data_IF_551646783017
#
_entry.id   IF_551646783017
#
_cell.length_a   1.000
_cell.length_b   1.000
_cell.length_c   1.000
_cell.angle_alpha   90.00
_cell.angle_beta   90.00
_cell.angle_gamma   90.00
#
_symmetry.space_group_name_H-M   'P 1'
#
loop_
_entity.id
_entity.type
_entity.pdbx_description
1 polymer ?
#
# COMPACT_ATOMS: atom_id res chain seq x y z
N UNK A 1 -10.33 -7.35 -12.06
CA UNK A 1 -8.88 -6.99 -13.04
C UNK A 1 -9.00 -5.94 -13.87
N UNK A 2 -10.36 -5.58 -14.72
CA UNK A 2 -10.56 -4.19 -14.89
C UNK A 2 -10.77 -3.30 -13.92
N UNK A 3 -10.92 -3.00 -13.14
CA UNK A 3 -11.58 -1.95 -12.03
C UNK A 3 -9.89 -1.51 -11.56
N UNK A 4 -9.14 -2.68 -11.68
CA UNK A 4 -7.60 -1.74 -10.87
C UNK A 4 -7.02 -1.23 -12.20
N UNK A 5 -7.28 -1.77 -13.32
CA UNK A 5 -6.48 -1.20 -14.42
C UNK A 5 -7.42 0.43 -14.67
N UNK A 6 -8.92 0.37 -14.21
CA UNK A 6 -8.97 1.65 -14.21
C UNK A 6 -8.99 2.70 -13.55
N UNK A 7 -8.57 2.32 -12.02
CA UNK A 7 -8.11 2.68 -10.97
C UNK A 7 -6.84 3.45 -11.37
N UNK A 8 -5.77 2.61 -11.80
CA UNK A 8 -4.62 3.22 -12.35
C UNK A 8 -4.69 4.57 -13.61
N UNK A 9 -5.45 4.34 -14.30
CA UNK A 9 -5.83 5.01 -15.25
C UNK A 9 -6.09 6.29 -15.06
N UNK A 10 -7.07 6.41 -13.84
CA UNK A 10 -7.33 7.70 -13.30
C UNK A 10 -6.04 8.15 -12.59
N UNK A 11 -5.30 7.46 -11.73
CA UNK A 11 -3.89 7.76 -11.32
C UNK A 11 -2.89 8.52 -12.13
N UNK A 12 -2.66 7.45 -13.53
CA UNK A 12 -2.33 8.51 -14.39
C UNK A 12 -2.79 10.06 -14.83
N UNK A 13 -3.81 10.04 -14.84
CA UNK A 13 -4.44 11.45 -14.85
C UNK A 13 -4.51 12.61 -14.66
N UNK A 14 -4.70 11.75 -12.86
CA UNK A 14 -4.32 12.97 -11.65
C UNK A 14 -3.07 13.36 -12.32
N UNK A 15 -1.87 12.45 -12.05
CA UNK A 15 -0.55 12.82 -11.86
C UNK A 15 0.03 13.92 -12.96
N UNK A 16 -0.91 13.51 -13.91
CA UNK A 16 -0.30 14.30 -15.47
C UNK A 16 -0.95 15.45 -15.33
N UNK A 17 -2.47 15.59 -15.20
CA UNK A 17 -3.01 17.21 -15.45
C UNK A 17 -3.10 17.49 -14.18
N UNK A 18 -2.94 16.99 -13.06
CA UNK A 18 -2.91 18.06 -11.70
C UNK A 18 -1.80 17.99 -10.99
N UNK A 19 -1.25 16.91 -10.58
CA UNK A 19 0.07 16.99 -9.81
C UNK A 19 1.64 18.05 -10.56
N UNK A 20 1.36 17.05 -11.50
CA UNK A 20 3.09 18.21 -12.48
C UNK A 20 2.46 19.72 -13.08
N UNK A 21 1.65 20.22 -13.20
CA UNK A 21 1.36 21.63 -13.36
C UNK A 21 1.13 22.29 -12.44
N UNK A 22 0.41 21.48 -10.96
CA UNK A 22 0.57 22.64 -9.93
C UNK A 22 2.08 22.50 -9.06
N UNK A 23 3.00 21.22 -9.20
CA UNK A 23 4.46 21.01 -9.09
C UNK A 23 5.49 21.88 -10.08
N UNK A 24 4.94 22.54 -11.06
CA UNK A 24 5.39 23.57 -11.91
C UNK A 24 5.28 24.50 -11.67
N UNK A 25 4.63 25.36 -10.73
CA UNK A 25 3.82 26.54 -10.36
C UNK A 25 4.36 26.52 -9.54
N UNK A 26 4.47 25.69 -8.03
CA UNK A 26 5.22 25.87 -6.95
C UNK A 26 6.58 26.42 -7.01
N UNK A 27 7.27 27.54 -7.19
CA UNK A 27 8.37 28.13 -6.93
C UNK A 27 9.48 26.91 -6.13
N UNK A 28 10.99 26.25 -6.82
CA UNK A 28 11.30 25.09 -5.89
C UNK A 28 13.02 25.90 -6.07
N UNK A 29 13.82 25.20 -5.38
CA UNK A 29 15.30 25.81 -5.16
C UNK A 29 16.10 25.54 -6.91
N UNK A 30 15.38 24.21 -7.44
CA UNK A 30 16.33 23.89 -8.26
C UNK A 30 15.20 24.21 -9.76
N UNK A 31 16.13 25.10 -10.70
CA UNK A 31 15.84 25.58 -11.61
C UNK A 31 14.45 26.47 -12.04
N UNK A 32 13.84 27.44 -10.27
CA UNK A 32 12.88 27.90 -10.62
C UNK A 32 11.60 27.35 -10.23
N UNK A 33 11.23 26.03 -10.22
CA UNK A 33 10.16 25.15 -10.09
C UNK A 33 10.30 24.20 -9.57
N UNK A 34 9.31 23.54 -8.81
CA UNK A 34 9.79 22.05 -8.14
C UNK A 34 9.82 20.85 -9.16
N UNK A 35 9.55 20.84 -9.81
CA UNK A 35 9.10 19.93 -10.99
C UNK A 35 9.00 20.44 -12.31
N UNK A 36 10.17 19.67 -12.94
CA UNK A 36 10.58 20.18 -14.78
C UNK A 36 10.54 19.31 -15.35
N UNK A 37 9.74 18.59 -16.44
CA UNK A 37 9.57 17.39 -16.78
C UNK A 37 10.96 17.39 -17.53
N UNK A 38 10.93 18.66 -18.40
CA UNK A 38 12.15 18.78 -19.55
C UNK A 38 13.65 18.70 -18.87
N UNK A 39 13.91 19.60 -17.25
CA UNK A 39 14.92 19.00 -16.89
C UNK A 39 15.25 17.53 -16.61
N UNK A 40 14.30 16.79 -16.03
CA UNK A 40 14.06 15.75 -15.88
C UNK A 40 14.69 14.52 -16.92
N UNK A 41 14.24 15.37 -17.79
CA UNK A 41 14.16 14.03 -19.78
C UNK A 41 15.39 14.39 -19.51
N UNK A 42 16.31 15.64 -19.64
CA UNK A 42 17.10 15.56 -19.91
C UNK A 42 18.45 14.92 -19.00
N UNK A 43 18.11 14.90 -18.11
CA UNK A 43 18.93 14.07 -16.36
C UNK A 43 19.06 12.66 -17.48
N UNK A 44 17.47 12.27 -17.26
CA UNK A 44 17.43 10.86 -17.92
C UNK A 44 18.10 10.21 -19.53
N UNK A 45 18.19 11.09 -20.14
CA UNK A 45 18.58 11.15 -21.27
C UNK A 45 20.19 10.95 -21.15
N UNK A 46 20.85 11.83 -20.49
CA UNK A 46 22.68 11.85 -20.23
C UNK A 46 23.23 10.70 -19.44
N UNK A 47 22.29 10.69 -18.04
CA UNK A 47 23.14 9.70 -17.18
C UNK A 47 22.38 8.27 -17.68
N UNK A 48 23.32 7.43 -18.22
CA UNK A 48 23.32 5.98 -18.43
C UNK A 48 22.97 5.54 -16.92
N UNK A 49 23.41 5.61 -15.96
CA UNK A 49 23.40 4.94 -14.70
C UNK A 49 21.64 5.68 -13.80
N UNK A 50 21.08 6.69 -14.13
CA UNK A 50 20.13 6.97 -13.49
C UNK A 50 19.06 6.00 -14.51
N UNK A 51 19.41 5.90 -15.63
CA UNK A 51 18.62 5.18 -16.87
C UNK A 51 18.12 3.59 -16.01
N UNK A 52 19.79 2.77 -15.93
CA UNK A 52 18.85 1.69 -14.89
C UNK A 52 18.66 1.47 -14.16
N UNK A 53 18.59 2.61 -12.57
CA UNK A 53 18.01 3.11 -11.99
C UNK A 53 16.33 3.14 -11.67
N UNK A 54 16.06 3.44 -13.02
CA UNK A 54 14.85 3.99 -13.19
C UNK A 54 13.95 2.74 -13.96
N UNK A 55 14.80 2.00 -14.56
CA UNK A 55 14.34 0.76 -15.57
C UNK A 55 13.87 -0.42 -14.46
N UNK A 56 15.06 -0.16 -13.23
CA UNK A 56 15.04 -1.30 -12.02
C UNK A 56 14.04 -1.32 -10.83
N UNK A 57 13.46 0.11 -11.17
CA UNK A 57 12.37 0.98 -10.40
C UNK A 57 11.09 0.68 -10.90
N UNK A 58 10.43 0.31 -12.19
CA UNK A 58 9.28 -0.27 -13.19
C UNK A 58 9.23 -0.98 -12.79
N UNK A 59 10.35 -1.70 -12.62
CA UNK A 59 10.47 -4.00 -12.92
C UNK A 59 10.01 -3.55 -11.73
N UNK A 60 10.70 -2.75 -10.67
CA UNK A 60 10.39 -3.31 -9.12
C UNK A 60 8.65 -3.08 -8.87
N UNK A 61 8.34 -1.65 -9.37
CA UNK A 61 6.86 -2.11 -9.14
C UNK A 61 5.82 -2.41 -10.02
N UNK A 62 6.29 -2.67 -10.93
CA UNK A 62 5.16 -4.01 -12.32
C UNK A 62 5.57 -5.06 -10.99
N UNK A 63 6.64 -5.77 -10.65
CA UNK A 63 6.51 -7.09 -9.42
C UNK A 63 5.59 -7.00 -8.64
N UNK A 64 5.95 -5.54 -7.85
CA UNK A 64 4.95 -5.23 -6.22
C UNK A 64 3.08 -5.00 -6.83
N UNK A 65 3.17 -4.44 -8.24
CA UNK A 65 1.62 -5.14 -8.31
C UNK A 65 1.31 -6.07 -8.57
N UNK A 66 1.84 -7.14 -9.46
CA UNK A 66 1.54 -8.80 -9.69
C UNK A 66 1.46 -9.31 -8.11
N UNK A 67 2.52 -9.33 -6.95
CA UNK A 67 2.62 -10.06 -6.05
C UNK A 67 1.81 -9.25 -4.87
N UNK A 68 1.38 -8.47 -5.23
CA UNK A 68 -0.25 -7.48 -4.67
C UNK A 68 -1.27 -8.12 -4.84
N UNK A 69 -1.20 -8.57 -6.07
CA UNK A 69 -2.63 -9.37 -6.52
C UNK A 69 -2.31 -10.90 -6.45
N UNK A 70 -1.34 -11.30 -6.45
CA UNK A 70 -1.16 -12.64 -5.75
C UNK A 70 -1.64 -12.95 -4.45
N UNK A 71 -1.11 -11.82 -3.34
CA UNK A 71 -1.37 -11.85 -2.34
C UNK A 71 -2.83 -12.04 -2.00
N UNK A 72 -3.63 -11.40 -2.50
CA UNK A 72 -4.86 -10.84 -2.23
C UNK A 72 -5.63 -11.94 -2.70
N UNK A 73 -5.41 -13.00 -4.19
CA UNK A 73 -5.99 -14.06 -3.98
C UNK A 73 -5.44 -15.57 -3.50
N UNK A 74 -4.49 -15.37 -2.58
CA UNK A 74 -3.60 -16.47 -1.50
C UNK A 74 -3.90 -15.94 0.04
N UNK A 75 -4.40 -14.85 0.69
CA UNK A 75 -4.24 -14.33 1.75
C UNK A 75 -5.35 -13.64 1.81
N UNK A 76 -6.15 -13.12 3.17
CA UNK A 76 -6.88 -12.18 3.08
C UNK A 76 -6.27 -10.53 3.01
N UNK A 77 -7.16 -9.80 2.90
CA UNK A 77 -7.19 -8.20 2.70
C UNK A 77 -6.33 -7.85 4.02
N UNK A 78 -6.02 -8.06 4.96
CA UNK A 78 -5.66 -7.61 5.99
C UNK A 78 -3.81 -8.15 5.50
N UNK A 79 -3.42 -9.13 5.23
CA UNK A 79 -1.96 -8.90 4.89
C UNK A 79 -1.32 -8.41 3.80
N UNK A 80 -2.74 -7.88 2.77
CA UNK A 80 -2.36 -6.86 2.27
C UNK A 80 -1.81 -5.54 2.62
N UNK A 81 -2.64 -5.02 3.59
CA UNK A 81 -2.58 -3.83 4.23
C UNK A 81 -1.69 -3.70 5.36
N UNK A 82 -1.40 -4.84 5.70
CA UNK A 82 0.33 -5.18 6.27
C UNK A 82 1.40 -4.55 5.35
N UNK A 83 1.54 -5.63 4.78
CA UNK A 83 2.41 -5.27 3.31
C UNK A 83 2.74 -3.93 2.76
N UNK A 84 1.69 -3.33 2.76
CA UNK A 84 1.21 -2.01 2.64
C UNK A 84 2.08 -0.98 3.36
N UNK A 85 2.07 -1.05 4.96
CA UNK A 85 2.38 -0.34 5.69
C UNK A 85 4.63 -0.74 5.39
N UNK A 86 4.30 -1.78 5.42
CA UNK A 86 5.82 -2.34 5.13
C UNK A 86 6.67 -1.45 3.90
N UNK A 87 5.86 -1.31 2.84
CA UNK A 87 6.50 -0.82 2.26
C UNK A 87 7.04 1.09 2.19
N UNK A 88 6.18 1.56 3.21
CA UNK A 88 6.40 3.06 3.49
C UNK A 88 7.51 2.72 4.63
N UNK A 89 7.77 2.13 5.72
CA UNK A 89 8.58 1.31 6.99
C UNK A 89 9.90 1.22 6.05
N UNK A 90 9.77 0.05 5.06
CA UNK A 90 11.40 -0.44 4.15
C UNK A 90 12.05 1.16 3.65
N UNK A 91 11.11 1.34 2.44
CA UNK A 91 11.82 2.75 2.24
C UNK A 91 12.20 3.54 3.31
N UNK A 92 11.93 4.25 3.88
CA UNK A 92 12.35 5.16 5.24
C UNK A 92 13.58 4.26 6.19
N UNK A 93 13.40 2.98 6.43
CA UNK A 93 14.66 2.65 6.82
C UNK A 93 15.99 2.07 6.14
N UNK A 94 15.81 1.89 4.96
CA UNK A 94 16.83 1.53 3.55
C UNK A 94 17.56 2.98 3.49
N UNK A 95 16.52 4.20 3.47
CA UNK A 95 17.25 5.49 3.78
C UNK A 95 17.76 5.66 4.54
N UNK A 96 17.40 5.93 6.40
CA UNK A 96 18.82 5.81 7.08
C UNK A 96 19.64 4.94 6.73
N UNK A 97 19.69 4.02 6.63
CA UNK A 97 20.64 2.75 6.45
C UNK A 97 21.93 3.70 5.22
N UNK A 98 21.24 3.78 4.63
CA UNK A 98 22.04 4.27 2.97
C UNK A 98 22.89 5.89 3.59
N UNK A 99 21.78 6.55 4.51
CA UNK A 99 22.85 7.77 4.68
C UNK A 99 24.05 7.33 6.01
N UNK A 100 23.44 6.75 6.57
CA UNK A 100 24.25 6.42 7.72
C UNK A 100 25.89 5.27 7.83
N UNK A 101 25.14 4.15 6.97
CA UNK A 101 26.63 3.00 7.16
C UNK A 101 26.80 2.94 5.24
N UNK A 102 26.45 3.13 4.46
CA UNK A 102 26.83 3.05 3.16
C UNK A 102 27.48 4.18 2.49
N UNK A 103 26.80 5.46 2.73
CA UNK A 103 27.24 6.43 1.53
C UNK A 103 27.91 7.67 2.65
N UNK A 104 28.09 7.84 3.68
CA UNK A 104 28.68 8.59 4.94
C UNK A 104 28.06 10.01 4.58
N UNK A 105 26.56 10.06 4.48
CA UNK A 105 25.82 11.26 4.02
C UNK A 105 25.33 11.75 3.05
N UNK A 106 25.83 11.13 1.71
CA UNK A 106 25.76 11.86 0.29
C UNK A 106 24.52 11.49 -0.28
N UNK A 107 24.23 9.98 -0.25
CA UNK A 107 22.74 10.00 -0.05
C UNK A 107 22.05 9.52 1.18
N UNK A 108 20.80 10.08 1.20
CA UNK A 108 19.71 8.98 2.24
C UNK A 108 19.13 9.93 3.10
N UNK A 109 17.94 10.07 4.25
CA UNK A 109 17.83 10.65 5.19
C UNK A 109 18.54 10.55 6.82
N UNK A 110 19.03 11.98 6.91
CA UNK A 110 19.27 12.11 8.10
C UNK A 110 18.86 11.56 9.71
N UNK A 111 18.99 11.09 10.61
CA UNK A 111 18.48 10.68 11.90
C UNK A 111 18.41 12.17 12.34
N UNK A 112 17.11 12.88 12.47
CA UNK A 112 16.32 14.01 13.21
C UNK A 112 15.89 13.93 14.13
N UNK A 113 15.20 14.98 14.94
CA UNK A 113 14.18 15.00 16.42
C UNK A 113 13.17 14.84 15.45
N UNK A 114 12.71 14.82 14.25
CA UNK A 114 11.41 14.83 13.83
C UNK A 114 11.19 13.24 13.32
N UNK A 115 12.47 12.49 12.90
CA UNK A 115 12.76 11.17 12.59
C UNK A 115 11.88 10.27 13.62
N UNK A 116 11.60 10.84 14.69
CA UNK A 116 10.83 9.99 16.28
C UNK A 116 9.53 10.06 15.62
N UNK A 117 8.70 11.36 15.33
CA UNK A 117 7.59 11.44 14.95
C UNK A 117 7.37 10.59 13.72
N UNK A 118 8.03 10.67 12.52
CA UNK A 118 7.38 9.46 11.47
C UNK A 118 7.59 8.02 12.37
N UNK A 119 8.86 7.52 13.13
CA UNK A 119 8.89 6.32 13.50
C UNK A 119 7.24 5.57 14.51
N UNK A 120 7.30 7.22 15.07
CA UNK A 120 6.05 6.53 15.84
C UNK A 120 4.73 6.82 14.94
N UNK A 121 4.61 7.54 14.30
CA UNK A 121 3.87 7.15 12.91
C UNK A 121 3.57 6.15 12.35
N UNK A 122 4.87 5.16 12.51
CA UNK A 122 4.97 4.41 11.90
C UNK A 122 4.11 3.08 12.77
N UNK A 123 4.39 3.32 13.59
CA UNK A 123 4.11 2.33 14.85
C UNK A 123 2.69 2.06 15.09
N UNK A 124 2.24 3.44 14.89
CA UNK A 124 0.54 3.98 14.82
C UNK A 124 -0.50 3.13 13.88
N UNK A 125 0.20 2.87 13.09
CA UNK A 125 -0.15 2.39 11.46
C UNK A 125 -0.43 1.18 11.57
N UNK A 126 1.13 0.13 12.39
CA UNK A 126 1.09 -0.93 12.53
C UNK A 126 0.08 -1.81 13.69
N UNK A 127 0.06 -0.86 14.82
CA UNK A 127 -1.22 -1.13 15.75
C UNK A 127 -2.36 -0.80 15.22
N UNK A 128 -2.63 0.49 14.52
CA UNK A 128 -3.96 0.78 13.86
C UNK A 128 -4.33 -1.08 12.68
N UNK A 129 -3.59 -1.34 12.20
CA UNK A 129 -3.54 -2.25 11.37
C UNK A 129 -4.31 -3.48 11.90
N UNK A 130 -3.28 -3.80 13.33
CA UNK A 130 -3.60 -4.89 14.02
C UNK A 130 -5.04 -4.98 15.02
N UNK A 131 -5.46 -4.03 15.31
CA UNK A 131 -6.54 -3.77 15.78
C UNK A 131 -7.76 -3.54 15.42
N UNK A 132 -7.88 -3.51 14.22
CA UNK A 132 -9.02 -3.63 13.19
C UNK A 132 -8.85 -5.22 12.60
N UNK A 133 -8.23 -5.64 12.68
CA UNK A 133 -8.25 -7.48 12.39
C UNK A 133 -9.26 -8.05 13.62
N UNK A 134 -8.86 -7.29 15.21
CA UNK A 134 -9.41 -7.71 15.91
C UNK A 134 -10.80 -7.48 16.17
N UNK A 135 -10.69 -6.22 15.94
CA UNK A 135 -12.48 -6.06 16.16
C UNK A 135 -13.35 -6.84 15.04
N UNK A 136 -12.86 -7.12 13.92
CA UNK A 136 -13.33 -7.77 12.59
C UNK A 136 -13.95 -9.59 13.72
N UNK A 137 -12.94 -10.46 13.95
CA UNK A 137 -12.82 -11.40 14.87
C UNK A 137 -14.26 -11.42 15.80
N UNK A 138 -14.49 -10.07 16.75
CA UNK A 138 -15.07 -9.99 17.69
C UNK A 138 -16.79 -9.79 17.13
N UNK A 139 -16.53 -8.92 16.06
CA UNK A 139 -17.98 -8.78 14.84
C UNK A 139 -18.76 -10.28 14.27
N UNK A 140 -17.54 -10.89 13.54
CA UNK A 140 -17.84 -11.90 13.33
C UNK A 140 -18.23 -13.24 14.36
N UNK A 141 -17.63 -13.24 15.49
CA UNK A 141 -18.56 -13.69 16.80
C UNK A 141 -19.75 -13.50 17.26
N UNK A 142 -20.22 -12.18 17.10
CA UNK A 142 -21.60 -11.55 17.74
C UNK A 142 -22.56 -11.70 16.96
N UNK A 143 -21.96 -11.64 15.55
CA UNK A 143 -23.29 -11.82 14.40
C UNK A 143 -22.92 -13.26 14.06
N UNK A 144 -22.11 -14.09 14.46
CA UNK A 144 -22.56 -15.97 14.29
C UNK A 144 -23.60 -16.30 15.75
N UNK A 145 -23.10 -15.90 17.07
CA UNK A 145 -24.06 -15.81 18.16
C UNK A 145 -25.28 -15.32 17.79
N UNK A 146 -25.91 -14.12 17.34
CA UNK A 146 -27.28 -13.43 17.04
C UNK A 146 -27.76 -14.29 15.81
N UNK A 147 -27.49 -14.77 14.47
CA UNK A 147 -27.90 -15.84 13.81
C UNK A 147 -28.48 -17.19 14.50
N UNK A 148 -27.62 -17.35 15.75
CA UNK A 148 -28.25 -18.85 16.54
C UNK A 148 -29.29 -18.12 16.84
N UNK A 149 -29.61 -17.12 17.55
CA UNK A 149 -30.75 -17.07 18.39
C UNK A 149 -31.86 -16.69 17.97
N UNK A 150 -31.57 -16.57 16.48
CA UNK A 150 -32.92 -15.85 15.65
C UNK A 150 -33.48 -17.51 14.73
N UNK A 151 -32.51 -18.73 14.78
CA UNK A 151 -33.22 -19.26 14.66
C UNK A 151 -34.14 -19.90 15.32
N UNK A 152 -35.93 -20.17 15.09
CA UNK A 152 -36.99 -21.03 16.23
C UNK A 152 -36.11 -21.82 16.10
N UNK A 153 -36.15 -22.79 17.56
CA UNK A 153 -36.24 -23.83 18.07
C UNK A 153 -37.65 -24.89 17.86
N UNK A 154 -37.82 -24.69 16.47
CA UNK A 154 -38.44 -25.93 16.03
C UNK A 154 -38.38 -27.33 16.31
N UNK A 155 -39.37 -27.71 17.47
CA UNK A 155 -38.95 -29.04 18.09
C UNK A 155 -38.77 -30.05 17.20
N UNK A 156 -37.50 -30.88 17.18
CA UNK A 156 -36.81 -31.86 16.40
C UNK A 156 -37.53 -32.86 15.62
N UNK A 157 -37.86 -32.61 14.48
CA UNK A 157 -38.04 -33.73 13.19
C UNK A 157 -36.91 -33.95 13.26
N UNK A 158 -36.85 -35.03 13.56
CA UNK A 158 -35.48 -36.20 13.18
C UNK A 158 -35.61 -36.22 11.25
N UNK A 159 -34.52 -36.26 10.69
CA UNK A 159 -34.06 -36.47 9.54
C UNK A 159 -34.18 -35.49 8.28
N UNK A 160 -33.67 -34.56 8.10
CA UNK A 160 -32.87 -34.21 6.51
C UNK A 160 -31.45 -33.97 7.04
N UNK A 161 -30.89 -34.33 5.35
CA UNK A 161 -29.59 -33.83 5.57
C UNK A 161 -28.95 -32.59 5.11
N UNK A 162 -27.87 -32.13 6.65
CA UNK A 162 -27.44 -30.66 6.06
C UNK A 162 -26.94 -30.04 4.44
N UNK A 163 -28.15 -29.37 4.81
CA UNK A 163 -27.85 -28.94 3.49
C UNK A 163 -26.72 -27.64 3.55
N UNK A 164 -25.56 -28.35 3.17
CA UNK A 164 -24.56 -26.97 2.55
C UNK A 164 -24.36 -26.06 2.92
N UNK A 165 -24.67 -24.60 3.24
CA UNK A 165 -24.80 -23.59 2.42
C UNK A 165 -24.12 -23.09 1.58
N UNK A 166 -24.45 -22.58 0.17
CA UNK A 166 -24.24 -22.24 -0.89
C UNK A 166 -22.56 -21.43 -0.65
N UNK A 167 -21.44 -21.98 -0.67
CA UNK A 167 -20.11 -21.34 -0.37
C UNK A 167 -20.02 -19.47 -1.26
N UNK A 168 -19.37 -18.71 -0.53
CA UNK A 168 -19.53 -17.45 -0.77
C UNK A 168 -19.51 -17.18 -2.14
N UNK A 169 -20.49 -16.08 -2.62
CA UNK A 169 -20.22 -14.97 -3.89
C UNK A 169 -19.59 -14.21 -3.08
N UNK A 170 -18.37 -13.98 -3.49
CA UNK A 170 -17.73 -12.61 -2.98
C UNK A 170 -17.55 -11.96 -4.24
N UNK A 171 -18.24 -10.71 -4.27
CA UNK A 171 -18.35 -9.76 -5.79
C UNK A 171 -17.50 -8.72 -5.43
#
# INVERSE_FOLDING_TARGET
MALVGVQGAWGLVFTTFLAYPIAYLVPGDDAGSYERLDATFQVLATSRSIQWLVLAQLVALLLMNIFRMLVLFQLDALWVSIMNNFRTGGVWAVNLVLYHAITHGAFGEVWTHWSYLQLVGMLVLFVGTAVHDGQFHNQAAVVQKSSVETVPMTPCEHTAPFALFPEKIVV
#
